data_IF_786534181576
#
_entry.id   IF_786534181576
#
_cell.length_a   1.000
_cell.length_b   1.000
_cell.length_c   1.000
_cell.angle_alpha   90.00
_cell.angle_beta   90.00
_cell.angle_gamma   90.00
#
_symmetry.space_group_name_H-M   'P 1'
#
loop_
_entity.id
_entity.type
_entity.pdbx_description
1 polymer ?
#
# COMPACT_ATOMS: atom_id res chain seq x y z
N UNK A 1 -51.89 13.38 -16.64
CA UNK A 1 -51.40 11.95 -17.53
C UNK A 1 -49.81 12.03 -16.98
N UNK A 2 -49.51 11.58 -16.09
CA UNK A 2 -47.79 10.96 -16.17
C UNK A 2 -47.62 9.44 -15.72
N UNK A 3 -47.44 9.12 -17.10
CA UNK A 3 -46.76 7.79 -17.35
C UNK A 3 -45.94 6.82 -16.68
N UNK A 4 -46.12 6.19 -15.43
CA UNK A 4 -45.34 5.19 -14.76
C UNK A 4 -44.11 4.99 -15.67
N UNK A 5 -43.23 5.22 -14.94
CA UNK A 5 -41.93 4.19 -15.21
C UNK A 5 -41.34 2.54 -15.67
N UNK A 6 -41.74 2.81 -16.49
CA UNK A 6 -42.14 1.08 -17.42
C UNK A 6 -40.60 0.34 -16.84
N UNK A 7 -40.25 0.06 -15.53
CA UNK A 7 -38.97 -0.65 -15.35
C UNK A 7 -38.92 -2.21 -16.56
N UNK A 8 -37.96 -2.22 -17.30
CA UNK A 8 -37.30 -3.21 -18.73
C UNK A 8 -36.87 -4.12 -18.36
N UNK A 9 -37.57 -5.24 -18.03
CA UNK A 9 -37.21 -6.37 -17.26
C UNK A 9 -36.19 -6.72 -18.22
N UNK A 10 -35.57 -6.58 -19.55
CA UNK A 10 -34.56 -7.30 -19.77
C UNK A 10 -33.72 -6.55 -19.92
N UNK A 11 -33.80 -5.15 -19.50
CA UNK A 11 -32.56 -4.60 -18.29
C UNK A 11 -32.20 -5.07 -17.22
N UNK A 12 -33.06 -5.77 -16.37
CA UNK A 12 -33.34 -5.64 -14.96
C UNK A 12 -32.18 -7.27 -14.92
N UNK A 13 -32.42 -7.91 -15.67
CA UNK A 13 -31.94 -9.53 -15.89
C UNK A 13 -30.54 -9.26 -16.31
N UNK A 14 -30.17 -8.32 -17.07
CA UNK A 14 -28.46 -8.10 -17.82
C UNK A 14 -27.92 -7.22 -16.57
N UNK A 15 -28.33 -7.03 -15.76
CA UNK A 15 -27.97 -5.74 -14.68
C UNK A 15 -27.59 -7.22 -13.22
N UNK A 16 -28.15 -8.16 -13.09
CA UNK A 16 -28.05 -9.26 -12.63
C UNK A 16 -27.15 -10.29 -12.78
N UNK A 17 -27.20 -10.32 -13.92
CA UNK A 17 -25.85 -11.22 -15.00
C UNK A 17 -24.42 -10.79 -14.90
N UNK A 18 -24.43 -9.46 -15.47
CA UNK A 18 -23.23 -8.72 -15.05
C UNK A 18 -22.73 -8.80 -13.42
N UNK A 19 -23.59 -8.36 -12.17
CA UNK A 19 -23.10 -8.66 -10.89
C UNK A 19 -22.95 -10.16 -10.47
N UNK A 20 -23.78 -10.79 -10.90
CA UNK A 20 -22.81 -12.42 -11.00
C UNK A 20 -22.03 -12.83 -11.17
N UNK A 21 -20.62 -12.06 -12.35
CA UNK A 21 -19.77 -12.19 -12.74
C UNK A 21 -18.68 -11.42 -11.39
N UNK A 22 -18.90 -10.92 -10.74
CA UNK A 22 -18.12 -10.54 -10.02
C UNK A 22 -18.29 -11.27 -8.36
N UNK A 23 -19.47 -12.12 -8.29
CA UNK A 23 -19.82 -12.83 -7.38
C UNK A 23 -19.07 -14.62 -7.96
N UNK A 24 -19.11 -15.02 -8.85
CA UNK A 24 -18.54 -16.19 -9.52
C UNK A 24 -16.86 -15.90 -9.27
N UNK A 25 -16.45 -14.70 -9.24
CA UNK A 25 -14.86 -14.31 -8.98
C UNK A 25 -15.37 -14.53 -7.56
N UNK A 26 -15.31 -13.93 -6.53
CA UNK A 26 -15.44 -13.98 -5.29
C UNK A 26 -15.63 -15.29 -5.20
N UNK A 27 -16.64 -16.65 -5.57
CA UNK A 27 -16.40 -17.92 -5.36
C UNK A 27 -14.85 -18.43 -5.67
N UNK A 28 -14.73 -18.18 -6.91
CA UNK A 28 -13.33 -18.81 -7.54
C UNK A 28 -12.34 -18.60 -6.49
N UNK A 29 -12.32 -17.36 -5.75
CA UNK A 29 -10.93 -16.99 -5.15
C UNK A 29 -11.31 -17.61 -3.90
N UNK A 30 -12.51 -17.93 -2.57
CA UNK A 30 -12.79 -17.91 -2.07
C UNK A 30 -12.33 -19.83 -2.20
N UNK A 31 -12.99 -20.50 -3.10
CA UNK A 31 -11.98 -21.86 -3.34
C UNK A 31 -10.64 -22.23 -3.33
N UNK A 32 -9.90 -20.95 -4.15
CA UNK A 32 -8.29 -21.17 -4.50
C UNK A 32 -8.41 -21.85 -5.85
N UNK A 33 -9.74 -21.61 -7.07
CA UNK A 33 -9.59 -21.96 -8.28
C UNK A 33 -9.37 -21.02 -8.95
N UNK A 34 -8.46 -20.65 -9.77
CA UNK A 34 -8.23 -19.81 -10.49
C UNK A 34 -8.38 -19.81 -12.13
N UNK A 35 -9.35 -21.19 -12.48
CA UNK A 35 -9.84 -21.10 -13.83
C UNK A 35 -11.25 -20.81 -13.57
N UNK A 36 -11.70 -20.89 -11.98
CA UNK A 36 -13.59 -20.37 -12.08
C UNK A 36 -13.14 -19.17 -11.90
N UNK A 37 -12.59 -18.39 -10.97
CA UNK A 37 -11.99 -17.02 -10.98
C UNK A 37 -12.15 -16.34 -12.46
N UNK A 38 -10.93 -16.86 -13.25
CA UNK A 38 -10.81 -16.10 -14.79
C UNK A 38 -12.24 -16.67 -15.47
N UNK A 39 -13.19 -17.55 -15.40
CA UNK A 39 -13.97 -17.79 -16.29
C UNK A 39 -14.71 -16.94 -16.43
N UNK A 40 -14.97 -15.80 -15.64
CA UNK A 40 -16.14 -14.43 -15.57
C UNK A 40 -15.43 -13.35 -16.96
N UNK A 41 -13.71 -13.80 -17.30
CA UNK A 41 -13.03 -12.56 -18.26
C UNK A 41 -13.33 -13.37 -20.05
N UNK A 42 -13.23 -12.45 -20.85
CA UNK A 42 -13.18 -12.90 -21.71
C UNK A 42 -12.22 -13.80 -22.12
N UNK A 43 -11.93 -14.26 -23.41
CA UNK A 43 -10.57 -15.01 -23.66
C UNK A 43 -9.29 -14.04 -24.00
N UNK A 44 -9.61 -12.94 -24.66
CA UNK A 44 -8.91 -11.83 -25.07
C UNK A 44 -8.85 -10.57 -24.68
N UNK A 45 -9.24 -10.93 -22.99
CA UNK A 45 -9.57 -9.47 -22.15
C UNK A 45 -8.21 -8.58 -22.16
N UNK A 46 -7.86 -7.07 -21.97
CA UNK A 46 -7.71 -6.68 -21.42
C UNK A 46 -7.79 -6.68 -19.55
N UNK A 47 -6.43 -6.70 -18.98
CA UNK A 47 -6.26 -6.73 -18.00
C UNK A 47 -5.31 -5.89 -17.28
N UNK A 48 -5.05 -5.02 -16.32
CA UNK A 48 -4.16 -4.52 -15.42
C UNK A 48 -4.37 -4.65 -14.19
N UNK A 49 -3.55 -5.03 -13.67
CA UNK A 49 -3.33 -5.09 -12.69
C UNK A 49 -2.81 -3.88 -10.95
N UNK A 50 -2.88 -4.10 -10.11
CA UNK A 50 -2.83 -3.01 -9.13
C UNK A 50 -1.62 -2.48 -9.43
N UNK A 51 -0.53 -3.37 -9.76
CA UNK A 51 0.72 -3.08 -9.80
C UNK A 51 1.35 -2.63 -11.70
N UNK A 52 0.13 -2.49 -12.52
CA UNK A 52 0.10 -2.50 -13.45
C UNK A 52 1.09 -3.31 -14.49
N UNK A 53 1.41 -4.58 -14.40
CA UNK A 53 1.01 -5.74 -14.94
C UNK A 53 0.08 -6.05 -16.18
N UNK A 54 0.72 -6.69 -17.22
CA UNK A 54 -0.73 -7.05 -18.43
C UNK A 54 -0.72 -8.44 -18.50
N UNK A 55 -1.26 -8.90 -17.85
CA UNK A 55 -1.33 -10.33 -18.12
C UNK A 55 -2.18 -10.38 -19.49
N UNK A 56 -1.48 -11.71 -20.42
CA UNK A 56 -1.98 -12.28 -21.70
C UNK A 56 -3.44 -13.11 -21.78
N UNK A 57 -4.72 -11.76 -21.32
CA UNK A 57 -5.86 -12.54 -21.60
C UNK A 57 -6.01 -13.33 -20.94
N UNK A 58 -7.15 -14.35 -20.54
CA UNK A 58 -7.49 -15.11 -19.41
C UNK A 58 -7.10 -16.14 -19.36
N UNK A 59 -5.75 -16.48 -19.53
CA UNK A 59 -4.79 -17.52 -19.64
C UNK A 59 -3.65 -17.42 -18.86
N UNK A 60 -3.43 -15.54 -19.19
CA UNK A 60 -2.43 -15.27 -18.24
C UNK A 60 -2.81 -14.34 -16.84
N UNK A 61 -4.23 -14.21 -16.32
CA UNK A 61 -5.02 -14.33 -15.46
C UNK A 61 -5.38 -15.46 -14.83
N UNK A 62 -5.56 -16.67 -15.34
CA UNK A 62 -5.71 -17.64 -14.85
C UNK A 62 -4.37 -18.55 -13.68
N UNK A 63 -3.04 -17.97 -14.92
CA UNK A 63 -2.00 -18.33 -14.33
C UNK A 63 -1.20 -17.69 -13.21
N UNK A 64 -1.54 -16.43 -13.26
CA UNK A 64 -1.40 -15.67 -12.13
C UNK A 64 -2.27 -16.16 -11.00
N UNK A 65 -3.30 -16.08 -11.03
CA UNK A 65 -4.31 -16.33 -10.20
C UNK A 65 -3.72 -17.82 -8.95
N UNK A 66 -3.63 -18.69 -9.82
CA UNK A 66 -2.75 -20.04 -9.55
C UNK A 66 -2.03 -19.76 -8.60
N UNK A 67 -0.88 -18.98 -9.02
CA UNK A 67 0.41 -18.68 -8.15
C UNK A 67 0.03 -17.80 -6.67
N UNK A 68 -0.70 -16.50 -7.20
CA UNK A 68 -1.62 -16.41 -5.97
C UNK A 68 -2.15 -17.11 -4.96
N UNK A 69 -2.99 -17.79 -4.98
CA UNK A 69 -3.93 -19.15 -4.45
C UNK A 69 -3.06 -20.09 -3.95
N UNK A 70 -1.71 -20.34 -4.09
CA UNK A 70 -0.61 -21.26 -3.75
C UNK A 70 -0.21 -20.29 -2.82
N UNK A 71 0.30 -18.95 -2.92
CA UNK A 71 1.07 -18.28 -2.22
C UNK A 71 0.40 -17.12 -1.01
N UNK A 72 0.44 -15.95 -1.46
CA UNK A 72 0.03 -15.28 -0.69
C UNK A 72 -1.26 -15.02 -0.48
N UNK A 73 -1.99 -15.19 -1.42
CA UNK A 73 -3.73 -15.26 -1.19
C UNK A 73 -4.20 -16.75 -0.74
N UNK A 74 -3.28 -17.72 -0.78
CA UNK A 74 -4.01 -19.21 0.54
C UNK A 74 -4.81 -18.89 1.21
N UNK A 75 -5.86 -19.11 1.43
CA UNK A 75 -6.90 -18.92 2.27
C UNK A 75 -7.86 -17.32 2.78
N UNK A 76 -7.34 -16.92 1.69
CA UNK A 76 -8.14 -15.45 1.86
C UNK A 76 -9.57 -15.59 1.25
N UNK A 77 -10.24 -14.52 1.73
CA UNK A 77 -11.38 -14.09 0.76
C UNK A 77 -11.65 -13.20 0.12
N UNK A 78 -11.91 -12.90 -1.11
CA UNK A 78 -12.64 -11.65 -1.81
C UNK A 78 -14.40 -11.02 -1.69
N UNK A 79 -14.47 -9.87 -1.06
CA UNK A 79 -15.42 -9.57 -0.89
C UNK A 79 -15.32 -8.85 -1.93
N UNK A 80 -15.91 -8.65 -3.27
CA UNK A 80 -16.28 -7.97 -4.20
C UNK A 80 -17.60 -7.65 -4.75
N UNK A 81 -18.24 -5.94 -5.06
CA UNK A 81 -19.31 -5.25 -4.55
C UNK A 81 -19.25 -4.37 -6.01
N UNK A 82 -20.07 -4.59 -6.68
CA UNK A 82 -20.33 -3.86 -7.77
C UNK A 82 -21.53 -2.85 -7.48
N UNK A 83 -20.83 -0.99 -7.61
CA UNK A 83 -21.13 0.04 -7.05
C UNK A 83 -22.31 0.35 -7.99
N UNK A 84 -21.88 0.48 -9.84
CA UNK A 84 -22.91 1.13 -10.81
C UNK A 84 -22.28 0.23 -11.47
N UNK A 85 -23.43 0.17 -12.49
CA UNK A 85 -23.10 -0.53 -14.12
C UNK A 85 -24.37 0.46 -14.78
N UNK A 86 -23.80 0.68 -15.85
CA UNK A 86 -24.01 1.84 -16.79
C UNK A 86 -23.98 1.11 -18.01
N UNK A 87 -25.45 0.84 -18.55
CA UNK A 87 -25.14 -0.11 -19.80
C UNK A 87 -24.57 1.34 -21.28
N UNK A 88 -23.80 0.94 -22.05
CA UNK A 88 -23.73 2.20 -23.16
C UNK A 88 -24.08 1.61 -24.04
N UNK A 89 -24.23 0.32 -24.67
CA UNK A 89 -25.64 -0.44 -25.39
C UNK A 89 -26.11 -1.41 -25.05
N UNK A 90 -27.29 -1.78 -25.40
CA UNK A 90 -27.32 -3.24 -25.61
C UNK A 90 -26.85 -4.50 -24.66
N UNK A 91 -25.85 -4.68 -25.59
CA UNK A 91 -24.55 -5.47 -25.01
C UNK A 91 -23.53 -5.14 -24.41
N UNK A 92 -23.31 -4.13 -24.26
CA UNK A 92 -21.99 -3.39 -23.75
C UNK A 92 -22.33 -2.70 -22.55
N UNK A 93 -21.35 -2.91 -21.25
CA UNK A 93 -21.64 -1.84 -20.14
C UNK A 93 -20.34 -1.74 -19.45
N UNK A 94 -20.01 -0.28 -18.77
CA UNK A 94 -18.84 -0.33 -17.94
C UNK A 94 -19.59 -0.42 -16.72
N UNK A 95 -18.74 -1.28 -15.86
CA UNK A 95 -19.27 -1.66 -14.22
C UNK A 95 -18.08 -0.75 -13.64
N UNK A 96 -18.00 -0.53 -12.24
CA UNK A 96 -17.79 0.27 -11.34
C UNK A 96 -17.18 -1.07 -9.88
N UNK A 97 -16.64 -1.03 -9.38
CA UNK A 97 -16.53 -1.95 -8.56
C UNK A 97 -15.55 -1.54 -7.14
N UNK A 98 -15.74 -2.14 -6.30
CA UNK A 98 -15.01 -2.17 -5.08
C UNK A 98 -14.59 -3.45 -4.58
N UNK A 99 -13.03 -3.61 -4.10
CA UNK A 99 -13.31 -5.16 -3.53
C UNK A 99 -12.09 -5.13 -2.16
N UNK A 100 -12.41 -5.89 -1.30
CA UNK A 100 -11.53 -6.46 -0.41
C UNK A 100 -11.24 -7.69 -0.13
N UNK A 101 -9.80 -7.55 0.08
CA UNK A 101 -9.32 -8.48 0.65
C UNK A 101 -8.78 -9.01 1.84
N UNK A 102 -9.58 -10.28 2.48
CA UNK A 102 -9.52 -10.31 4.29
C UNK A 102 -8.88 -11.73 3.90
N UNK A 103 -7.79 -11.53 5.38
CA UNK A 103 -7.27 -12.79 5.65
C UNK A 103 -7.87 -13.81 6.44
N UNK A 104 -7.95 -14.86 6.70
CA UNK A 104 -8.26 -16.15 7.29
C UNK A 104 -9.08 -15.91 9.33
N UNK A 105 -7.82 -14.81 9.74
CA UNK A 105 -8.40 -14.55 10.77
C UNK A 105 -9.15 -13.18 11.07
N UNK A 106 -9.61 -12.33 9.44
CA UNK A 106 -10.39 -11.87 9.17
C UNK A 106 -9.98 -10.05 9.33
N UNK A 107 -8.77 -10.44 9.17
CA UNK A 107 -7.84 -9.00 8.62
C UNK A 107 -8.32 -8.31 7.42
N UNK A 108 -8.21 -7.52 7.36
CA UNK A 108 -8.12 -6.66 5.98
C UNK A 108 -6.49 -6.41 5.24
N UNK A 109 -6.81 -7.15 4.19
CA UNK A 109 -5.09 -7.14 3.32
C UNK A 109 -4.95 -5.84 2.83
N UNK A 110 -6.14 -5.93 1.80
CA UNK A 110 -5.90 -4.50 0.72
C UNK A 110 -7.51 -4.31 0.32
N UNK A 111 -7.67 -3.26 -0.04
CA UNK A 111 -9.00 -2.77 -0.96
C UNK A 111 -8.52 -2.26 -2.56
N UNK A 112 -9.56 -2.58 -3.36
CA UNK A 112 -9.24 -2.02 -4.79
C UNK A 112 -10.35 -1.47 -5.03
N UNK A 113 -10.28 -0.30 -5.95
CA UNK A 113 -11.29 -0.37 -6.68
C UNK A 113 -10.92 0.12 -8.32
N UNK A 114 -12.24 -0.85 -8.68
CA UNK A 114 -11.97 -1.21 -10.52
C UNK A 114 -13.08 -0.30 -11.61
N UNK A 115 -12.56 -0.34 -12.77
CA UNK A 115 -13.43 0.19 -13.93
C UNK A 115 -13.33 -0.96 -14.98
N UNK A 116 -14.41 -1.40 -14.89
CA UNK A 116 -14.29 -2.89 -15.84
C UNK A 116 -15.18 -2.69 -17.24
N UNK A 117 -15.23 -2.97 -18.63
CA UNK A 117 -16.48 -3.49 -19.26
C UNK A 117 -16.45 -4.45 -19.81
N UNK A 118 -17.67 -4.91 -20.28
CA UNK A 118 -18.53 -6.46 -19.40
C UNK A 118 -19.03 -5.84 -21.20
N UNK A 119 -18.93 -7.19 -22.00
CA UNK A 119 -19.95 -7.47 -23.01
C UNK A 119 -20.94 -8.16 -23.30
N UNK A 120 -21.69 -8.60 -23.81
CA UNK A 120 -22.63 -10.02 -24.15
C UNK A 120 -22.35 -10.63 -25.37
N UNK A 121 -21.88 -12.00 -25.36
CA UNK A 121 -21.66 -12.77 -26.30
C UNK A 121 -22.99 -13.35 -27.13
N UNK A 122 -22.46 -13.80 -28.07
CA UNK A 122 -24.00 -14.16 -28.93
C UNK A 122 -24.49 -15.17 -28.51
N UNK A 123 -23.99 -15.97 -27.80
CA UNK A 123 -24.34 -17.07 -26.81
C UNK A 123 -25.50 -16.45 -25.74
N UNK A 124 -24.97 -15.38 -25.51
CA UNK A 124 -26.34 -14.21 -24.53
C UNK A 124 -25.21 -14.43 -22.96
N UNK A 125 -23.70 -14.93 -22.99
CA UNK A 125 -23.27 -14.97 -21.95
C UNK A 125 -22.61 -13.55 -21.65
N UNK A 126 -22.25 -12.70 -20.49
CA UNK A 126 -21.85 -11.35 -20.35
C UNK A 126 -20.45 -12.05 -19.77
N UNK A 127 -19.65 -11.41 -20.35
CA UNK A 127 -18.14 -11.61 -19.84
C UNK A 127 -17.06 -10.44 -19.99
N UNK A 128 -16.53 -9.87 -18.87
CA UNK A 128 -15.40 -8.93 -18.81
C UNK A 128 -14.11 -9.04 -20.17
N UNK A 129 -14.36 -7.87 -20.79
CA UNK A 129 -13.51 -7.22 -22.01
C UNK A 129 -11.54 -6.39 -21.66
N UNK A 130 -12.31 -5.94 -20.26
CA UNK A 130 -11.45 -4.85 -20.18
C UNK A 130 -11.83 -4.87 -18.46
N UNK A 131 -10.51 -4.65 -18.11
CA UNK A 131 -10.38 -4.80 -16.17
C UNK A 131 -9.46 -4.42 -16.02
N UNK A 132 -9.28 -2.93 -15.03
CA UNK A 132 -8.06 -1.95 -14.48
C UNK A 132 -8.87 -1.93 -13.11
N UNK A 133 -7.70 -1.91 -12.03
CA UNK A 133 -8.05 -1.72 -11.12
C UNK A 133 -6.90 -1.23 -10.19
N UNK A 134 -7.14 -0.27 -9.34
CA UNK A 134 -5.73 0.17 -8.51
C UNK A 134 -6.29 0.21 -6.94
N UNK A 135 -5.59 0.28 -5.80
CA UNK A 135 -5.26 0.68 -5.13
C UNK A 135 -5.66 1.91 -4.39
N UNK A 136 -6.88 2.46 -4.07
CA UNK A 136 -7.44 3.78 -3.66
C UNK A 136 -6.54 4.38 -2.50
N UNK A 137 -5.33 5.29 -3.31
CA UNK A 137 -4.80 6.44 -1.67
C UNK A 137 -6.08 6.60 -0.62
N UNK A 138 -5.78 6.94 0.24
CA UNK A 138 -6.43 7.29 1.70
C UNK A 138 -7.12 8.48 1.53
N UNK A 139 -8.35 8.77 1.93
CA UNK A 139 -9.27 9.71 1.67
C UNK A 139 -8.65 10.49 2.77
N UNK A 140 -8.36 11.94 2.59
CA UNK A 140 -8.11 12.86 3.78
C UNK A 140 -9.42 12.98 4.64
N UNK A 141 -9.30 12.89 5.83
CA UNK A 141 -10.68 12.96 6.56
C UNK A 141 -11.18 14.72 6.20
N UNK A 142 -12.23 14.10 6.54
CA UNK A 142 -13.18 15.26 5.08
C UNK A 142 -13.20 16.38 6.59
N UNK A 143 -12.49 18.07 6.20
CA UNK A 143 -12.37 18.73 7.41
C UNK A 143 -13.57 19.44 7.50
N UNK A 144 -14.57 19.04 7.20
CA UNK A 144 -15.95 20.17 6.78
C UNK A 144 -16.69 20.18 8.40
N UNK A 145 -16.42 18.58 9.28
CA UNK A 145 -17.17 18.43 10.50
C UNK A 145 -16.32 18.62 11.77
N UNK A 146 -15.03 19.00 11.64
CA UNK A 146 -14.42 20.22 12.64
C UNK A 146 -14.85 21.50 13.01
N UNK A 147 -16.25 21.93 13.74
CA UNK A 147 -15.86 22.86 14.52
C UNK A 147 -14.38 23.70 14.64
N UNK A 148 -14.06 25.19 14.44
CA UNK A 148 -12.87 25.63 15.06
C UNK A 148 -12.61 24.97 16.59
N UNK A 149 -12.45 24.02 17.24
CA UNK A 149 -11.91 24.21 18.30
C UNK A 149 -11.05 25.22 18.28
N UNK A 150 -11.23 26.06 19.58
CA UNK A 150 -10.53 26.82 20.09
C UNK A 150 -9.13 26.08 20.31
N UNK A 151 -8.05 26.44 19.77
CA UNK A 151 -6.66 26.64 20.13
C UNK A 151 -6.47 26.19 21.31
N UNK A 152 -5.58 25.19 21.91
CA UNK A 152 -5.72 24.59 23.21
C UNK A 152 -4.65 25.81 23.38
N UNK A 153 -3.95 26.79 24.43
CA UNK A 153 -2.94 27.09 25.06
C UNK A 153 -1.80 26.21 25.09
N UNK A 154 -1.09 25.99 24.38
CA UNK A 154 -0.11 24.92 23.82
C UNK A 154 0.82 24.71 25.25
N UNK A 155 0.49 24.43 26.54
CA UNK A 155 0.99 24.08 27.46
C UNK A 155 2.11 22.79 27.53
N UNK A 156 2.04 22.11 26.41
CA UNK A 156 2.91 21.18 25.60
C UNK A 156 4.45 21.80 26.03
N UNK A 157 5.62 21.50 26.92
CA UNK A 157 6.62 21.83 26.88
C UNK A 157 7.46 21.34 25.48
N UNK A 158 8.19 22.90 24.47
CA UNK A 158 8.88 22.36 24.07
C UNK A 158 9.75 21.50 24.12
N UNK A 159 10.33 20.46 23.27
CA UNK A 159 11.36 19.30 23.81
C UNK A 159 12.12 20.63 23.18
N UNK A 160 13.69 19.78 24.81
CA UNK A 160 14.47 20.99 25.25
C UNK A 160 15.78 20.55 24.39
N UNK A 161 15.59 19.78 23.20
CA UNK A 161 16.37 19.28 21.99
C UNK A 161 15.48 19.48 20.41
N UNK A 162 16.06 19.75 19.63
CA UNK A 162 15.28 19.51 18.52
C UNK A 162 15.75 17.79 18.07
N UNK A 163 15.06 17.38 17.91
CA UNK A 163 15.34 16.04 17.13
C UNK A 163 15.58 16.39 15.49
N UNK A 164 16.86 15.25 15.03
CA UNK A 164 17.23 15.44 14.31
C UNK A 164 16.83 14.44 13.60
N UNK A 165 16.48 14.81 11.90
CA UNK A 165 16.24 13.94 10.60
C UNK A 165 17.73 13.43 10.64
N UNK A 166 18.20 11.78 10.77
CA UNK A 166 18.95 10.96 10.51
C UNK A 166 19.19 10.30 9.99
N UNK A 167 18.41 9.51 9.43
CA UNK A 167 18.05 8.41 8.95
C UNK A 167 17.12 8.57 7.51
N UNK A 168 17.42 7.75 6.25
CA UNK A 168 16.25 7.27 5.42
C UNK A 168 16.70 5.66 4.58
N UNK A 169 15.00 5.98 3.90
CA UNK A 169 15.31 4.08 4.11
C UNK A 169 14.48 4.07 2.43
N UNK A 170 15.15 3.61 1.44
CA UNK A 170 14.61 2.92 0.56
C UNK A 170 14.65 1.33 0.00
N UNK A 171 14.14 1.31 -0.70
CA UNK A 171 13.65 -0.36 -0.64
C UNK A 171 13.93 -0.38 -2.50
N UNK A 172 15.27 -1.64 -2.50
CA UNK A 172 15.72 -1.32 -3.77
C UNK A 172 15.97 -3.07 -4.01
N UNK A 173 16.05 -2.97 -5.61
CA UNK A 173 16.28 -4.30 -6.10
C UNK A 173 17.25 -5.10 -5.97
N UNK A 174 18.33 -4.22 -5.80
CA UNK A 174 19.75 -4.71 -5.67
C UNK A 174 20.48 -3.41 -4.99
N UNK A 175 20.14 -4.09 -3.23
CA UNK A 175 21.18 -2.83 -2.59
C UNK A 175 22.22 -3.41 -2.17
N UNK A 176 23.04 -4.20 -3.10
CA UNK A 176 24.98 -4.44 -3.21
C UNK A 176 24.83 -2.87 -4.31
N UNK A 177 24.39 -3.14 -5.44
CA UNK A 177 24.49 -2.20 -6.56
C UNK A 177 24.17 -0.96 -6.34
N UNK A 178 23.12 -0.76 -5.71
CA UNK A 178 22.56 0.56 -5.74
C UNK A 178 24.16 1.22 -3.87
N UNK A 179 24.27 0.16 -3.55
CA UNK A 179 25.27 0.46 -2.29
C UNK A 179 26.60 0.91 -2.88
N UNK A 180 27.15 0.12 -3.86
CA UNK A 180 28.59 0.50 -4.86
C UNK A 180 28.17 1.89 -5.51
N UNK A 181 26.68 2.26 -5.71
CA UNK A 181 26.59 3.75 -6.68
C UNK A 181 26.57 4.66 -5.62
N UNK A 182 26.47 4.60 -4.32
CA UNK A 182 26.18 5.45 -3.22
C UNK A 182 28.00 5.70 -2.67
N UNK A 183 28.84 4.58 -2.55
CA UNK A 183 29.68 4.99 -2.04
C UNK A 183 30.75 5.05 -3.22
N UNK A 184 30.78 5.25 -4.51
CA UNK A 184 31.80 5.10 -5.22
C UNK A 184 31.08 7.11 -5.91
N UNK A 185 30.10 7.23 -5.96
CA UNK A 185 29.64 8.39 -6.65
C UNK A 185 29.35 9.94 -5.54
N UNK A 186 29.01 9.66 -4.42
CA UNK A 186 29.26 10.27 -3.27
C UNK A 186 30.01 10.23 -2.21
N UNK A 187 30.79 9.16 -2.23
CA UNK A 187 31.81 9.09 -1.30
C UNK A 187 31.17 8.69 0.45
N UNK A 188 30.08 7.57 -0.04
CA UNK A 188 29.31 7.02 1.48
C UNK A 188 30.52 6.40 2.08
N UNK A 189 29.98 5.86 3.51
CA UNK A 189 30.87 4.85 4.01
C UNK A 189 29.74 3.75 4.04
N UNK A 190 29.92 2.30 3.38
CA UNK A 190 28.96 1.31 3.89
C UNK A 190 29.51 1.09 5.10
N UNK A 191 28.91 1.19 6.50
CA UNK A 191 29.42 0.34 7.25
C UNK A 191 28.54 -1.03 8.35
N UNK A 192 27.17 -1.76 7.36
CA UNK A 192 26.51 -2.80 7.48
C UNK A 192 25.84 -3.24 6.58
N UNK A 193 26.16 -4.65 6.52
CA UNK A 193 25.50 -5.51 5.40
C UNK A 193 24.66 -6.46 6.12
N UNK A 194 23.15 -6.96 6.15
CA UNK A 194 22.31 -7.72 6.97
C UNK A 194 22.36 -9.25 5.92
N UNK A 195 22.44 -10.42 6.18
CA UNK A 195 22.09 -11.29 5.87
C UNK A 195 21.03 -11.55 4.42
N UNK A 196 20.26 -10.59 4.51
CA UNK A 196 19.15 -10.26 3.47
C UNK A 196 19.72 -9.81 2.24
N UNK A 197 20.62 -9.25 2.18
CA UNK A 197 21.22 -8.89 1.37
C UNK A 197 21.13 -6.78 1.43
N UNK A 198 20.59 -6.35 2.94
CA UNK A 198 20.05 -4.93 2.96
C UNK A 198 21.09 -4.63 3.15
N UNK A 199 21.91 -3.33 2.76
CA UNK A 199 23.03 -2.60 2.63
C UNK A 199 22.62 -0.94 3.58
N UNK A 200 23.30 -0.72 4.47
CA UNK A 200 23.53 0.59 4.79
C UNK A 200 25.06 1.44 5.12
N UNK A 201 24.29 2.87 4.32
CA UNK A 201 26.12 3.49 3.70
C UNK A 201 25.19 5.12 4.42
N UNK A 202 26.10 5.91 4.48
CA UNK A 202 26.62 7.08 5.34
C UNK A 202 27.29 7.90 4.84
N UNK A 203 26.87 9.45 4.72
CA UNK A 203 28.19 10.61 4.60
C UNK A 203 28.77 11.02 6.12
N UNK A 204 27.84 10.34 7.14
CA UNK A 204 28.70 10.92 8.31
C UNK A 204 28.11 11.61 9.48
N UNK A 205 26.64 12.33 8.42
CA UNK A 205 25.37 12.72 8.91
C UNK A 205 23.92 12.40 8.46
N UNK A 206 23.84 11.57 8.06
CA UNK A 206 22.60 10.64 7.74
C UNK A 206 22.93 9.25 7.56
N UNK A 207 22.08 8.11 7.46
CA UNK A 207 22.10 7.32 7.30
C UNK A 207 21.23 6.79 6.43
N UNK A 208 21.53 5.81 4.95
CA UNK A 208 20.53 5.44 4.31
C UNK A 208 20.63 3.82 4.12
N UNK A 209 19.95 3.53 5.03
CA UNK A 209 19.08 1.83 4.68
C UNK A 209 18.46 1.80 3.07
N UNK A 210 19.46 0.88 2.38
CA UNK A 210 18.87 -0.07 1.70
C UNK A 210 18.16 -1.01 1.88
N UNK A 211 16.72 -1.53 1.61
CA UNK A 211 16.17 -2.60 2.03
C UNK A 211 16.13 -2.86 0.97
N UNK A 212 16.76 -4.71 1.06
CA UNK A 212 16.34 -5.03 0.16
C UNK A 212 14.98 -5.56 -0.20
N UNK A 213 14.21 -5.29 -1.61
CA UNK A 213 13.06 -5.52 -2.32
C UNK A 213 12.50 -7.10 -2.41
N UNK A 214 11.09 -7.19 -1.58
CA UNK A 214 11.10 -8.77 -1.06
C UNK A 214 9.90 -8.55 -2.50
N UNK A 215 10.00 -9.98 -2.76
CA UNK A 215 9.16 -10.17 -3.79
C UNK A 215 7.57 -10.76 -3.40
N UNK A 216 7.01 -9.80 -2.28
CA UNK A 216 5.90 -10.18 -1.69
C UNK A 216 4.99 -9.46 -2.39
N UNK A 217 5.14 -8.41 -3.40
CA UNK A 217 3.68 -7.44 -3.71
C UNK A 217 3.51 -6.77 -3.37
N UNK A 218 3.84 -6.13 -2.02
CA UNK A 218 3.48 -5.54 -1.00
C UNK A 218 4.34 -3.97 -1.08
N UNK A 219 5.17 -4.18 -0.60
CA UNK A 219 6.45 -2.51 -0.88
C UNK A 219 7.18 -2.27 -1.63
N UNK A 220 6.87 -1.26 -2.70
CA UNK A 220 6.80 -1.05 -3.88
C UNK A 220 8.83 -0.67 -3.56
N UNK A 221 9.48 -0.29 -4.70
CA UNK A 221 10.66 0.41 -5.02
C UNK A 221 10.93 1.38 -4.61
N UNK A 222 11.65 2.46 -4.02
CA UNK A 222 11.76 3.78 -3.59
C UNK A 222 11.63 4.43 -2.39
N UNK A 223 10.86 5.12 -2.07
CA UNK A 223 10.90 5.67 -0.56
C UNK A 223 10.27 4.79 0.58
N UNK A 224 10.64 4.64 1.32
CA UNK A 224 10.20 3.59 2.35
C UNK A 224 9.58 4.21 3.94
N UNK A 225 10.65 5.34 4.35
CA UNK A 225 10.45 5.93 5.62
C UNK A 225 11.64 6.70 6.01
N UNK A 226 11.73 7.37 6.80
CA UNK A 226 12.53 8.76 7.42
C UNK A 226 12.66 8.03 9.05
N UNK A 227 14.12 8.44 9.53
CA UNK A 227 14.44 8.25 10.82
C UNK A 227 14.75 9.48 11.64
N UNK A 228 14.05 9.76 13.39
CA UNK A 228 14.49 10.91 14.19
C UNK A 228 15.57 10.51 14.52
N UNK A 229 16.43 10.97 15.06
CA UNK A 229 17.30 10.83 16.49
C UNK A 229 16.68 11.96 17.28
N UNK A 230 16.33 11.38 18.20
CA UNK A 230 15.42 12.05 19.75
C UNK A 230 16.36 11.80 20.97
N UNK A 231 15.91 12.56 21.80
CA UNK A 231 16.85 12.36 22.98
C UNK A 231 16.38 11.27 23.97
N UNK A 232 14.83 10.91 23.89
CA UNK A 232 13.78 10.41 24.58
C UNK A 232 13.25 9.72 24.37
N UNK A 233 12.45 8.83 23.95
CA UNK A 233 11.98 7.72 23.15
C UNK A 233 10.27 7.87 23.80
N UNK A 234 10.63 7.75 25.27
CA UNK A 234 9.40 7.90 25.78
C UNK A 234 8.49 9.06 25.90
N UNK A 235 9.49 9.86 26.26
CA UNK A 235 8.85 11.41 25.66
C UNK A 235 8.39 12.10 24.80
N UNK A 236 9.04 11.22 23.77
CA UNK A 236 8.86 11.73 22.34
C UNK A 236 7.50 11.02 22.08
N UNK A 237 7.29 9.33 22.40
CA UNK A 237 6.06 8.64 22.21
C UNK A 237 4.78 9.28 22.55
N UNK A 238 5.23 9.92 24.07
CA UNK A 238 3.53 10.19 24.81
C UNK A 238 3.33 11.24 23.76
N UNK A 239 4.26 12.95 23.38
CA UNK A 239 3.58 13.84 22.50
C UNK A 239 3.36 13.43 21.01
N UNK A 240 3.38 12.18 20.36
CA UNK A 240 2.81 11.87 19.35
C UNK A 240 1.70 11.39 19.62
N UNK A 241 1.31 10.46 20.87
CA UNK A 241 0.21 10.36 21.63
C UNK A 241 -1.00 11.30 21.36
N UNK A 242 -0.10 12.40 22.00
CA UNK A 242 -0.71 13.36 23.04
C UNK A 242 -1.36 14.54 21.72
N UNK A 243 -0.65 14.26 20.17
CA UNK A 243 -0.92 15.05 18.85
C UNK A 243 -2.23 14.46 18.27
N UNK A 244 -2.60 13.39 18.89
CA UNK A 244 -3.64 12.34 17.90
C UNK A 244 -2.89 11.33 17.05
N UNK A 245 -2.31 11.07 16.93
CA UNK A 245 -1.35 9.82 16.42
C UNK A 245 -1.35 8.76 17.08
N UNK A 246 -1.29 7.74 16.54
CA UNK A 246 -1.18 5.64 17.41
C UNK A 246 0.41 5.86 18.19
N UNK A 247 0.14 5.05 19.03
CA UNK A 247 1.23 5.13 20.45
C UNK A 247 2.06 4.41 18.89
N UNK A 248 3.70 5.00 18.92
CA UNK A 248 4.77 4.14 18.56
C UNK A 248 5.31 3.05 18.68
N UNK A 249 4.79 1.71 18.12
CA UNK A 249 5.29 0.35 17.81
C UNK A 249 6.86 0.26 18.01
N UNK A 250 7.32 -0.67 19.29
CA UNK A 250 8.68 -1.16 19.82
C UNK A 250 8.64 -1.75 18.58
N UNK A 251 10.38 -1.50 18.12
CA UNK A 251 10.65 -2.92 16.80
C UNK A 251 11.19 -3.87 17.26
N UNK A 252 11.02 -5.18 17.63
CA UNK A 252 11.67 -6.25 18.18
C UNK A 252 12.59 -6.79 17.07
N UNK A 253 13.63 -6.59 17.05
CA UNK A 253 14.82 -6.54 16.08
C UNK A 253 16.00 -6.74 16.91
N UNK A 254 16.71 -7.94 17.33
CA UNK A 254 18.16 -8.16 17.22
C UNK A 254 19.07 -6.76 16.70
N UNK A 255 18.36 -6.13 16.43
CA UNK A 255 19.68 -4.66 16.06
C UNK A 255 19.39 -3.64 16.66
N UNK A 256 20.44 -2.58 16.98
CA UNK A 256 20.85 -1.83 18.17
C UNK A 256 20.56 -0.72 17.24
N UNK A 257 19.34 -0.10 16.44
CA UNK A 257 19.41 0.56 15.50
C UNK A 257 17.78 0.92 14.79
N UNK A 258 17.20 1.83 15.36
CA UNK A 258 15.79 1.82 15.20
C UNK A 258 14.59 1.34 16.31
N UNK A 259 14.50 1.72 17.42
CA UNK A 259 13.99 1.36 18.40
C UNK A 259 12.59 1.38 18.61
N UNK A 260 11.75 2.70 17.93
CA UNK A 260 10.41 2.58 17.86
C UNK A 260 9.82 2.91 15.86
N UNK A 261 8.52 2.79 16.16
CA UNK A 261 8.57 3.28 14.69
C UNK A 261 6.94 3.55 14.53
N UNK A 262 6.58 4.72 14.01
CA UNK A 262 5.43 5.69 14.07
C UNK A 262 4.75 6.05 13.01
N UNK A 263 3.47 6.76 12.83
CA UNK A 263 3.16 7.39 11.55
C UNK A 263 2.83 8.78 12.07
N UNK A 264 3.02 9.94 10.83
CA UNK A 264 2.61 11.08 11.49
C UNK A 264 1.39 10.94 10.77
N UNK A 265 0.56 12.21 11.08
CA UNK A 265 -0.83 12.23 10.55
C UNK A 265 -1.71 12.47 9.00
N UNK A 266 -0.33 12.04 8.27
CA UNK A 266 -0.96 12.12 6.63
C UNK A 266 -0.34 10.30 6.43
N UNK A 267 -0.02 9.80 7.59
CA UNK A 267 0.17 8.45 7.29
C UNK A 267 1.64 8.23 6.51
N UNK A 268 2.85 9.10 6.39
CA UNK A 268 4.08 8.85 6.55
C UNK A 268 5.07 7.90 7.64
N UNK A 269 5.61 7.15 7.25
CA UNK A 269 6.00 6.29 8.10
C UNK A 269 7.25 7.07 8.26
N UNK A 270 7.66 6.65 10.16
CA UNK A 270 8.94 7.21 10.49
C UNK A 270 9.49 6.51 11.61
N UNK A 271 10.45 6.48 11.63
CA UNK A 271 11.29 5.21 13.36
C UNK A 271 11.82 6.53 14.35
N UNK A 272 11.98 6.40 15.39
CA UNK A 272 12.86 7.20 16.47
C UNK A 272 13.55 6.14 17.16
N UNK A 273 14.86 7.16 17.55
CA UNK A 273 15.78 6.25 18.06
C UNK A 273 16.62 7.51 19.08
N UNK A 274 16.61 7.28 20.36
CA UNK A 274 17.88 7.58 20.90
C UNK A 274 19.00 7.09 20.93
N UNK A 275 19.37 6.14 20.59
CA UNK A 275 20.88 5.56 20.37
C UNK A 275 21.50 5.98 19.02
N UNK A 276 20.61 6.53 17.77
CA UNK A 276 21.01 6.72 16.53
C UNK A 276 20.81 5.69 15.42
N UNK A 277 20.77 5.97 14.10
CA UNK A 277 20.53 4.55 13.16
C UNK A 277 22.13 4.28 12.83
N UNK A 278 23.04 4.22 13.22
CA UNK A 278 24.34 3.64 13.20
C UNK A 278 25.01 4.48 12.31
N UNK A 279 26.40 4.37 11.51
CA UNK A 279 27.22 4.54 11.06
C UNK A 279 28.12 5.37 11.98
N UNK A 280 29.03 6.08 10.99
CA UNK A 280 30.39 6.95 11.76
C UNK A 280 29.40 8.05 12.84
N UNK A 281 29.83 8.38 13.65
CA UNK A 281 29.05 9.76 14.33
C UNK A 281 29.68 10.92 13.70
N UNK A 282 28.18 12.13 13.29
CA UNK A 282 29.02 13.18 12.73
C UNK A 282 29.76 13.68 13.99
N UNK A 283 30.95 14.42 13.95
CA UNK A 283 31.50 15.39 14.54
C UNK A 283 30.37 16.22 15.80
N UNK A 284 31.08 16.07 16.97
CA UNK A 284 29.89 16.88 17.86
C UNK A 284 30.31 18.20 17.71
N UNK A 285 28.64 19.27 17.76
CA UNK A 285 28.61 20.30 17.34
C UNK A 285 29.30 21.25 18.49
N UNK A 286 30.34 20.49 19.02
CA UNK A 286 31.07 21.50 20.58
C UNK A 286 32.08 22.25 19.47
N UNK A 287 32.13 22.94 18.88
CA UNK A 287 32.88 24.17 18.92
C UNK A 287 31.69 25.26 18.51
N UNK A 288 31.44 26.28 19.26
CA UNK A 288 31.08 27.35 19.11
C UNK A 288 30.49 28.51 20.28
N UNK A 289 31.75 28.57 20.80
CA UNK A 289 31.63 29.68 22.17
C UNK A 289 33.31 30.21 21.87
N UNK A 290 33.98 30.91 21.51
CA UNK A 290 35.11 31.80 21.43
C UNK A 290 35.00 32.88 20.47
N UNK A 291 33.94 34.02 20.78
CA UNK A 291 34.81 35.30 20.31
C UNK A 291 34.01 36.27 21.20
#
# INVERSE_FOLDING_TARGET
>A
MHQTDETNPAGQDSGQQIRALWAEMARGWAAGDAAHFAASFAEDCDFTTVRGDKPSGRHGIEAGHDALFRGPYAGTVLDARVVEVRFLRPDLATVEAESTVTAPDGESLTSTHALAVVERTADGRWLIRAFHNMVPAPRPPDRASAAPESTPDSTVARPTARPKLRHLAIVARDPGALAEFYTSVFAMELFHRDPDGSCFVSDGYLTLALIKHRLDGETPVGMNHFGFHVGDTATTSDALVAAGTPKPAERFSDRPFAEYRAMDPEGNWFDLSEHGFGGPRPPSDAAGSEA
#
